data_IF_229896763015
#
_entry.id   IF_229896763015
#
_cell.length_a   1.000
_cell.length_b   1.000
_cell.length_c   1.000
_cell.angle_alpha   90.00
_cell.angle_beta   90.00
_cell.angle_gamma   90.00
#
_symmetry.space_group_name_H-M   'P 1'
#
loop_
_entity.id
_entity.type
_entity.pdbx_description
1 polymer ?
#
# COMPACT_ATOMS: atom_id res chain seq x y z
N UNK A 1 -17.18 -2.66 9.74
CA UNK A 1 -16.86 -3.03 8.86
C UNK A 1 -15.93 -3.69 8.92
N UNK A 2 -15.81 -4.85 9.20
CA UNK A 2 -14.43 -6.00 9.58
C UNK A 2 -13.29 -5.79 8.39
N UNK A 3 -12.83 -4.52 7.72
CA UNK A 3 -11.67 -4.65 7.60
C UNK A 3 -10.25 -4.50 8.01
N UNK A 4 -9.15 -5.17 8.48
CA UNK A 4 -8.01 -5.33 9.38
C UNK A 4 -6.89 -5.01 8.42
N UNK A 5 -6.34 -3.99 8.33
CA UNK A 5 -4.99 -2.99 8.18
C UNK A 5 -4.00 -3.69 9.01
N UNK A 6 -2.67 -3.91 8.30
CA UNK A 6 -1.84 -4.60 8.54
C UNK A 6 -0.19 -3.63 8.18
N UNK A 7 0.24 -3.22 9.39
CA UNK A 7 1.36 -2.48 9.24
C UNK A 7 2.64 -3.14 9.02
N UNK A 8 3.51 -2.84 7.86
CA UNK A 8 5.05 -3.68 7.40
C UNK A 8 5.56 -4.48 8.61
N UNK A 9 5.09 -5.69 8.09
CA UNK A 9 5.08 -6.65 8.85
C UNK A 9 6.65 -7.30 9.37
N UNK A 10 7.78 -6.82 8.05
CA UNK A 10 8.81 -7.41 7.93
C UNK A 10 9.07 -8.60 8.84
N UNK A 11 8.34 -9.72 7.80
CA UNK A 11 8.64 -11.25 8.23
C UNK A 11 7.72 -11.30 10.20
N UNK A 12 7.20 -10.91 10.75
CA UNK A 12 6.26 -11.04 11.69
C UNK A 12 4.84 -10.76 11.43
N UNK A 13 4.82 -11.94 10.87
CA UNK A 13 2.97 -11.61 10.82
C UNK A 13 2.38 -12.64 11.94
N UNK A 14 2.78 -13.39 13.03
CA UNK A 14 2.03 -13.70 14.41
C UNK A 14 1.14 -12.60 15.32
N UNK A 15 1.35 -11.50 15.50
CA UNK A 15 0.27 -10.27 15.23
C UNK A 15 -0.87 -10.09 14.08
N UNK A 16 -0.61 -10.42 13.21
CA UNK A 16 -1.71 -10.42 12.20
C UNK A 16 -3.00 -11.55 12.43
N UNK A 17 -2.07 -13.09 12.60
CA UNK A 17 -2.44 -14.29 12.76
C UNK A 17 -3.43 -14.19 14.25
N UNK A 18 -3.26 -13.71 15.47
CA UNK A 18 -3.49 -13.11 16.40
C UNK A 18 -4.87 -12.51 16.15
N UNK A 19 -4.87 -11.76 15.25
CA UNK A 19 -5.94 -10.44 14.99
C UNK A 19 -7.11 -11.19 14.41
N UNK A 20 -6.71 -11.68 13.40
CA UNK A 20 -7.25 -12.36 12.77
C UNK A 20 -8.56 -13.42 13.78
N UNK A 21 -7.56 -14.17 14.21
CA UNK A 21 -8.54 -15.11 14.99
C UNK A 21 -9.13 -14.80 15.83
N UNK A 22 -8.67 -13.08 16.39
CA UNK A 22 -9.70 -12.48 17.15
C UNK A 22 -10.67 -11.98 16.97
N UNK A 23 -10.73 -11.26 15.44
CA UNK A 23 -12.04 -10.54 15.29
C UNK A 23 -12.25 -10.65 13.60
N UNK A 24 -11.71 -11.62 13.12
CA UNK A 24 -12.72 -12.53 12.60
C UNK A 24 -12.80 -11.68 11.23
N UNK A 25 -12.33 -11.04 10.36
CA UNK A 25 -12.13 -9.94 9.36
C UNK A 25 -12.62 -11.01 7.95
N UNK A 26 -13.27 -10.36 7.50
CA UNK A 26 -13.43 -10.47 6.03
C UNK A 26 -12.13 -10.40 4.78
N UNK A 27 -11.52 -8.86 5.67
CA UNK A 27 -10.78 -8.87 4.67
C UNK A 27 -9.68 -8.26 5.46
N UNK A 28 -8.30 -8.59 4.70
CA UNK A 28 -6.90 -7.90 5.16
C UNK A 28 -6.48 -6.90 4.48
N UNK A 29 -5.56 -6.31 4.58
CA UNK A 29 -5.07 -5.35 3.92
C UNK A 29 -3.58 -4.52 4.24
N UNK A 30 -2.76 -5.28 3.46
CA UNK A 30 -0.97 -5.25 4.27
C UNK A 30 -0.56 -4.22 3.58
N UNK A 31 -0.03 -3.31 4.61
CA UNK A 31 0.70 -2.34 4.06
C UNK A 31 1.69 -1.87 3.07
N UNK A 32 2.64 -2.92 2.59
CA UNK A 32 3.72 -3.32 2.56
C UNK A 32 4.94 -3.60 3.08
N UNK A 33 6.12 -4.07 2.99
CA UNK A 33 7.37 -4.31 3.83
C UNK A 33 6.76 -5.32 4.00
N UNK A 34 6.27 -6.66 3.44
CA UNK A 34 5.90 -8.54 3.99
C UNK A 34 7.52 -8.59 3.99
N UNK A 35 8.63 -8.46 2.84
CA UNK A 35 9.72 -9.33 3.49
C UNK A 35 9.73 -10.86 3.10
N UNK A 36 8.56 -11.33 2.32
CA UNK A 36 8.42 -12.48 2.51
C UNK A 36 9.70 -13.70 2.68
N UNK A 37 9.59 -14.93 2.83
CA UNK A 37 10.52 -15.91 2.97
C UNK A 37 9.72 -17.07 2.39
N UNK A 38 8.96 -17.25 1.77
CA UNK A 38 8.26 -18.50 1.23
C UNK A 38 7.00 -17.11 0.68
N UNK A 39 6.28 -18.18 -0.22
CA UNK A 39 5.69 -17.71 -1.58
C UNK A 39 4.11 -17.11 -0.67
N UNK A 40 2.96 -16.37 -0.60
CA UNK A 40 2.19 -15.70 -0.39
C UNK A 40 1.49 -16.26 0.75
N UNK A 41 0.82 -17.15 -0.42
CA UNK A 41 0.01 -18.14 0.07
C UNK A 41 0.41 -18.83 1.03
N UNK A 42 1.36 -19.45 1.10
CA UNK A 42 2.01 -20.30 2.33
C UNK A 42 2.15 -19.89 3.27
N UNK A 43 2.72 -18.65 3.58
CA UNK A 43 2.92 -17.69 4.49
C UNK A 43 1.81 -17.09 5.16
N UNK A 44 0.69 -16.72 4.40
CA UNK A 44 -0.34 -16.48 4.85
C UNK A 44 -1.28 -17.23 4.60
N UNK A 45 -1.27 -18.64 4.82
CA UNK A 45 -2.43 -19.56 4.99
C UNK A 45 -3.06 -19.80 6.71
N UNK A 46 -2.54 -19.08 7.49
CA UNK A 46 -3.52 -19.05 8.68
C UNK A 46 -4.09 -18.29 8.56
N UNK A 47 -4.64 -17.09 7.19
CA UNK A 47 -5.74 -16.11 7.07
C UNK A 47 -6.70 -16.94 6.14
N UNK A 48 -6.24 -17.45 4.87
CA UNK A 48 -6.47 -17.44 4.00
C UNK A 48 -7.46 -18.67 4.01
N UNK A 49 -7.20 -19.96 4.89
CA UNK A 49 -7.58 -21.03 5.18
C UNK A 49 -8.71 -20.72 5.81
N UNK A 50 -9.23 -19.41 6.84
CA UNK A 50 -10.38 -18.74 7.32
C UNK A 50 -11.39 -18.69 6.56
N UNK A 51 -10.83 -18.21 5.17
CA UNK A 51 -11.47 -17.62 4.15
C UNK A 51 -11.45 -16.03 4.15
N UNK A 52 -10.69 -15.86 4.64
CA UNK A 52 -10.81 -14.16 4.91
C UNK A 52 -9.68 -13.43 3.51
N UNK A 53 -10.07 -12.47 2.86
CA UNK A 53 -9.76 -12.49 1.52
C UNK A 53 -8.56 -11.44 2.05
N UNK A 54 -7.05 -11.37 1.57
CA UNK A 54 -6.04 -10.33 1.82
C UNK A 54 -5.94 -9.81 0.76
N UNK A 55 -5.15 -8.54 0.91
CA UNK A 55 -4.99 -7.62 0.10
C UNK A 55 -3.57 -7.26 0.21
N UNK A 56 -3.08 -6.74 -0.49
CA UNK A 56 -1.20 -5.82 -0.52
C UNK A 56 -1.16 -4.55 -1.53
N UNK A 57 -0.87 -3.75 -0.82
CA UNK A 57 0.44 -2.86 -2.00
C UNK A 57 1.91 -3.17 -1.54
N UNK A 58 2.67 -2.26 -2.16
CA UNK A 58 4.34 -3.09 -1.83
C UNK A 58 4.43 -1.62 -0.78
N UNK A 59 5.72 -2.09 -0.59
CA UNK A 59 6.31 -1.47 0.38
C UNK A 59 7.65 -1.35 -0.30
N UNK A 60 8.73 -0.62 0.47
CA UNK A 60 10.24 -0.37 -0.55
C UNK A 60 11.15 -1.90 -0.24
N UNK A 61 10.40 -2.87 0.81
CA UNK A 61 11.57 -4.08 1.19
C UNK A 61 11.16 -4.93 -0.27
N UNK A 62 10.23 -4.89 -0.69
CA UNK A 62 9.44 -5.65 -1.41
C UNK A 62 9.35 -6.16 -2.89
N UNK A 63 10.45 -5.28 -3.24
CA UNK A 63 11.23 -5.30 -4.63
C UNK A 63 12.52 -5.42 -4.14
N UNK A 64 13.32 -6.03 -3.57
CA UNK A 64 14.80 -6.19 -3.39
C UNK A 64 15.47 -7.12 -3.54
N UNK A 65 14.39 -7.83 -3.50
CA UNK A 65 15.00 -9.74 -4.10
C UNK A 65 13.95 -10.31 -4.98
N UNK A 66 14.28 -10.79 -5.81
CA UNK A 66 13.70 -11.33 -6.87
C UNK A 66 12.37 -12.41 -6.44
N UNK A 67 12.81 -13.36 -5.82
CA UNK A 67 11.92 -14.35 -5.06
C UNK A 67 10.75 -14.12 -4.36
N UNK A 68 11.22 -12.62 -3.73
CA UNK A 68 10.39 -12.12 -2.60
C UNK A 68 9.47 -11.58 -3.54
N UNK A 69 9.71 -10.54 -4.49
CA UNK A 69 8.87 -9.80 -5.72
C UNK A 69 7.93 -10.95 -5.55
N UNK A 70 8.72 -12.21 -6.22
CA UNK A 70 7.81 -13.37 -7.27
C UNK A 70 6.67 -13.97 -6.03
N UNK A 71 6.92 -14.16 -5.18
CA UNK A 71 6.37 -14.39 -3.72
C UNK A 71 4.79 -14.05 -3.96
N UNK A 72 5.47 -12.66 -4.19
CA UNK A 72 3.74 -11.76 -4.45
C UNK A 72 3.13 -11.81 -5.90
N UNK A 73 3.51 -11.27 -6.79
CA UNK A 73 3.74 -10.77 -8.00
C UNK A 73 3.07 -12.67 -9.01
N UNK A 74 4.14 -13.69 -9.13
CA UNK A 74 3.66 -14.97 -9.16
C UNK A 74 2.38 -15.74 -8.30
N UNK A 75 2.67 -15.83 -7.61
CA UNK A 75 1.89 -16.36 -6.33
C UNK A 75 0.19 -15.67 -5.78
N UNK A 76 0.65 -14.89 -5.91
CA UNK A 76 -0.93 -14.15 -5.06
C UNK A 76 -1.32 -12.47 -5.63
N UNK A 77 -0.83 -12.51 -7.62
CA UNK A 77 -1.27 -11.36 -8.31
C UNK A 77 -2.93 -10.32 -7.59
N UNK A 78 -3.79 -11.35 -7.58
CA UNK A 78 -5.05 -10.98 -7.34
C UNK A 78 -4.80 -10.09 -6.13
N UNK A 79 -4.21 -10.51 -4.93
CA UNK A 79 -4.21 -9.67 -4.02
C UNK A 79 -3.59 -7.77 -3.84
N UNK A 80 -2.92 -7.49 -5.12
CA UNK A 80 -2.27 -6.29 -5.45
C UNK A 80 -3.49 -5.24 -5.34
N UNK A 81 -3.03 -4.67 -4.34
CA UNK A 81 -3.97 -3.46 -4.55
C UNK A 81 -3.53 -1.84 -4.81
N UNK A 82 -2.12 -1.61 -5.48
CA UNK A 82 -1.62 -0.67 -6.34
C UNK A 82 -2.60 -0.53 -7.23
N UNK A 83 -2.70 0.54 -7.51
CA UNK A 83 -3.31 1.36 -8.82
C UNK A 83 -4.97 0.96 -8.74
N UNK A 84 -5.28 0.21 -7.91
CA UNK A 84 -6.61 0.13 -7.72
C UNK A 84 -7.88 0.70 -6.75
N UNK A 85 -8.96 0.56 -6.96
CA UNK A 85 -9.80 0.92 -5.89
C UNK A 85 -10.95 -0.50 -5.97
N UNK A 86 -11.28 -1.29 -4.56
CA UNK A 86 -12.21 -2.04 -4.48
C UNK A 86 -12.70 -2.31 -3.49
N UNK A 87 -14.15 -2.77 -3.74
CA UNK A 87 -15.38 -2.64 -2.93
C UNK A 87 -14.80 -4.21 -2.03
N UNK A 88 -14.89 -3.75 -0.39
CA UNK A 88 -14.79 -5.09 0.13
C UNK A 88 -16.25 -4.72 0.93
N UNK A 89 -16.90 -5.84 0.41
CA UNK A 89 -18.05 -6.44 1.36
C UNK A 89 -18.03 -7.02 2.73
N UNK A 90 -18.48 -6.86 3.71
CA UNK A 90 -17.89 -6.61 4.88
C UNK A 90 -19.79 -7.02 5.59
N UNK A 91 -19.80 -8.21 6.46
CA UNK A 91 -21.29 -8.19 7.32
C UNK A 91 -21.89 -7.17 7.82
N UNK A 92 -21.23 -5.74 7.99
CA UNK A 92 -21.88 -4.90 8.42
C UNK A 92 -21.72 -3.79 7.32
N UNK A 93 -21.59 -3.74 5.99
CA UNK A 93 -21.54 -2.66 4.69
C UNK A 93 -20.90 -3.16 4.17
N UNK A 94 -20.27 -2.30 3.39
CA UNK A 94 -19.00 -2.28 1.99
C UNK A 94 -18.46 -0.93 2.15
N UNK A 95 -17.17 -1.50 1.94
CA UNK A 95 -15.84 0.24 2.23
C UNK A 95 -15.20 -0.52 0.89
N UNK A 96 -15.10 0.53 -0.16
CA UNK A 96 -13.81 0.67 -1.06
C UNK A 96 -13.03 1.57 -0.28
N UNK A 97 -11.79 0.05 -1.21
CA UNK A 97 -10.32 0.83 -0.30
C UNK A 97 -9.67 0.70 -1.57
N UNK A 98 -8.94 2.05 -2.04
CA UNK A 98 -7.91 1.94 -2.81
C UNK A 98 -6.73 2.05 -2.22
N UNK A 99 -5.46 1.51 -3.51
CA UNK A 99 -3.88 1.50 -2.72
C UNK A 99 -3.13 1.91 -3.56
N UNK A 100 -2.09 3.14 -3.34
CA UNK A 100 -0.77 3.56 -3.71
C UNK A 100 -0.05 2.77 -3.08
N UNK A 101 0.40 1.86 -3.82
CA UNK A 101 1.59 1.28 -2.85
C UNK A 101 3.37 1.68 -3.76
N UNK A 102 4.12 1.48 -3.02
CA UNK A 102 5.41 2.11 -3.66
C UNK A 102 5.88 3.41 -2.27
N UNK A 103 7.25 3.73 -2.75
CA UNK A 103 7.96 4.93 -2.20
C UNK A 103 8.08 5.88 -3.27
N UNK A 104 8.43 6.89 -2.67
CA UNK A 104 8.89 8.21 -3.68
C UNK A 104 10.57 8.48 -3.88
N UNK A 105 10.64 8.44 -4.94
CA UNK A 105 12.17 8.23 -5.20
C UNK A 105 12.72 9.59 -5.96
N UNK A 106 13.83 10.16 -5.55
CA UNK A 106 13.73 11.70 -6.24
C UNK A 106 14.73 11.51 -7.25
N UNK A 107 15.23 9.79 -7.86
CA UNK A 107 15.58 9.98 -9.25
C UNK A 107 14.18 9.46 -10.13
N UNK A 108 12.79 9.75 -9.83
CA UNK A 108 11.48 9.70 -10.56
C UNK A 108 10.29 10.98 -10.17
N UNK A 109 10.22 10.91 -8.72
CA UNK A 109 9.42 12.02 -8.60
C UNK A 109 9.66 12.18 -7.06
N UNK A 110 9.91 13.08 -6.63
CA UNK A 110 10.39 13.27 -5.08
C UNK A 110 9.25 14.79 -4.25
N UNK A 111 7.75 14.94 -4.21
CA UNK A 111 7.31 15.90 -3.65
C UNK A 111 7.58 16.74 -2.77
N UNK A 112 8.26 16.03 -2.06
CA UNK A 112 9.05 16.56 -0.40
C UNK A 112 10.06 18.10 -0.92
N UNK A 113 10.88 17.30 -1.73
CA UNK A 113 11.68 18.44 -2.22
C UNK A 113 11.42 19.24 -3.17
N UNK A 114 10.09 19.87 -3.18
CA UNK A 114 9.06 20.42 -4.00
C UNK A 114 9.92 20.40 -5.71
N UNK A 115 10.66 19.01 -6.21
CA UNK A 115 11.10 19.73 -7.70
C UNK A 115 10.16 18.79 -8.42
N UNK A 116 9.78 18.88 -9.97
CA UNK A 116 9.00 18.11 -11.03
C UNK A 116 9.72 17.05 -11.25
N UNK A 117 8.88 16.02 -11.30
CA UNK A 117 9.39 14.80 -11.70
C UNK A 117 10.30 14.79 -13.20
N UNK A 118 10.92 13.77 -12.66
CA UNK A 118 11.87 13.69 -14.05
C UNK A 118 10.96 12.66 -15.22
N UNK A 119 10.31 11.64 -14.22
CA UNK A 119 10.11 10.99 -15.05
C UNK A 119 8.52 11.07 -15.21
N UNK A 120 7.19 11.00 -16.12
CA UNK A 120 5.91 11.27 -15.69
C UNK A 120 5.52 9.47 -15.57
N UNK A 121 5.86 8.75 -16.71
CA UNK A 121 5.39 7.07 -16.62
C UNK A 121 6.65 6.64 -16.21
N UNK A 122 6.46 5.13 -15.95
CA UNK A 122 7.71 3.99 -16.25
C UNK A 122 7.83 3.63 -17.69
N UNK A 123 7.18 4.14 -18.66
CA UNK A 123 7.77 3.81 -19.88
C UNK A 123 8.44 4.99 -20.06
N UNK A 124 8.39 5.88 -20.10
CA UNK A 124 9.21 7.42 -20.18
C UNK A 124 10.98 6.96 -19.44
N UNK A 125 10.88 6.23 -18.11
CA UNK A 125 11.86 5.70 -17.49
C UNK A 125 12.36 4.18 -17.67
N UNK A 126 11.53 3.44 -18.51
CA UNK A 126 12.54 2.55 -19.53
C UNK A 126 13.04 3.14 -20.99
N UNK A 127 12.62 3.60 -21.70
CA UNK A 127 12.93 4.40 -22.26
C UNK A 127 14.56 4.71 -22.39
N UNK A 128 14.54 5.42 -21.72
CA UNK A 128 15.89 5.45 -21.21
C UNK A 128 16.91 4.84 -20.28
N UNK A 129 16.52 4.22 -19.73
CA UNK A 129 16.72 2.85 -18.94
C UNK A 129 17.92 1.40 -20.02
N UNK A 130 18.76 1.74 -19.75
CA UNK A 130 20.08 0.44 -20.59
C UNK A 130 19.50 -0.64 -20.59
N UNK A 131 19.41 -1.64 -21.59
CA UNK A 131 18.47 -3.13 -21.73
C UNK A 131 19.32 -4.12 -20.44
N UNK A 132 20.88 -3.67 -20.21
CA UNK A 132 21.23 -4.78 -19.35
C UNK A 132 20.61 -4.46 -17.97
N UNK A 133 19.95 -3.52 -17.33
CA UNK A 133 19.73 -3.01 -16.45
C UNK A 133 18.54 -3.07 -16.36
N UNK A 134 17.47 -3.34 -17.15
CA UNK A 134 16.52 -3.62 -17.16
C UNK A 134 15.75 -5.08 -16.62
N UNK A 135 14.86 -4.96 -15.66
CA UNK A 135 14.63 -6.96 -15.03
C UNK A 135 13.32 -6.87 -15.90
N UNK A 136 13.33 -8.04 -16.71
CA UNK A 136 12.57 -8.78 -17.12
C UNK A 136 11.75 -7.61 -18.53
N UNK A 137 12.61 -7.43 -19.48
CA UNK A 137 12.00 -6.45 -20.41
C UNK A 137 11.88 -5.30 -19.43
N UNK A 138 11.36 -4.82 -18.07
CA UNK A 138 11.15 -3.60 -17.93
C UNK A 138 11.59 -2.75 -17.03
N UNK A 139 10.87 -1.93 -15.71
CA UNK A 139 11.90 -1.42 -14.72
C UNK A 139 12.93 -1.82 -14.26
N UNK A 140 13.99 -1.75 -14.19
CA UNK A 140 14.83 -2.50 -12.58
C UNK A 140 14.20 -2.76 -11.50
N UNK A 141 14.30 -3.78 -11.04
CA UNK A 141 13.38 -4.71 -9.77
C UNK A 141 13.64 -3.22 -8.78
N UNK A 142 14.62 -3.10 -8.33
CA UNK A 142 14.66 -1.59 -7.26
C UNK A 142 13.79 -0.35 -7.75
N UNK A 143 13.08 -0.52 -9.05
CA UNK A 143 12.13 0.90 -8.87
C UNK A 143 10.35 0.06 -9.42
N UNK A 144 10.07 -0.77 -9.30
CA UNK A 144 9.15 -1.60 -9.51
C UNK A 144 7.88 -0.83 -8.23
N UNK A 145 8.27 -0.77 -6.99
CA UNK A 145 7.93 -0.22 -5.85
C UNK A 145 8.43 1.44 -5.81
N UNK A 146 8.61 2.22 -7.39
CA UNK A 146 8.98 3.24 -6.79
C UNK A 146 7.20 3.95 -7.36
N UNK A 147 6.72 4.92 -6.84
CA UNK A 147 5.61 5.72 -7.11
C UNK A 147 6.37 6.62 -8.42
N UNK A 148 5.19 6.80 -9.50
CA UNK A 148 5.38 7.63 -10.87
C UNK A 148 4.59 9.06 -10.44
N UNK A 149 4.41 9.74 -11.33
CA UNK A 149 2.93 10.27 -11.41
C UNK A 149 2.12 10.61 -11.81
N UNK A 150 2.02 8.98 -12.68
CA UNK A 150 1.01 8.40 -13.68
C UNK A 150 0.38 7.02 -12.81
N UNK A 151 1.20 6.74 -11.13
CA UNK A 151 0.23 6.20 -10.10
C UNK A 151 -1.20 7.23 -10.06
N UNK A 152 -0.57 8.87 -9.33
CA UNK A 152 -1.89 9.40 -9.22
C UNK A 152 -2.79 9.83 -10.29
N UNK A 153 -2.15 10.13 -11.17
CA UNK A 153 -3.55 9.91 -12.46
C UNK A 153 -4.55 9.11 -12.32
N UNK A 154 -3.86 7.39 -12.80
CA UNK A 154 -4.79 6.33 -12.63
C UNK A 154 -5.52 6.46 -11.41
N UNK A 155 -5.26 6.62 -9.91
CA UNK A 155 -5.91 7.10 -8.92
C UNK A 155 -6.93 7.85 -8.82
N UNK A 156 -6.22 9.00 -9.45
CA UNK A 156 -7.48 10.13 -9.19
C UNK A 156 -8.52 9.78 -10.08
N UNK A 157 -9.03 9.34 -10.81
CA UNK A 157 -9.56 8.94 -11.64
C UNK A 157 -10.50 7.91 -11.28
N UNK A 158 -10.55 7.23 -9.87
CA UNK A 158 -11.39 6.37 -9.18
C UNK A 158 -11.70 6.95 -7.85
N UNK A 159 -12.71 6.57 -7.37
CA UNK A 159 -13.24 6.84 -5.65
C UNK A 159 -13.02 5.87 -4.74
N UNK A 160 -12.94 6.50 -3.95
CA UNK A 160 -12.66 5.68 -2.38
C UNK A 160 -13.26 5.99 -1.17
N UNK A 161 -13.49 5.23 -0.16
CA UNK A 161 -13.60 5.50 1.09
C UNK A 161 -12.40 5.48 1.84
N UNK A 162 -11.56 4.54 1.40
CA UNK A 162 -10.59 4.67 2.22
C UNK A 162 -9.47 4.79 1.33
N UNK A 163 -8.59 5.41 1.53
CA UNK A 163 -6.64 5.43 0.83
C UNK A 163 -5.96 4.64 1.57
N UNK A 164 -5.47 3.26 1.24
CA UNK A 164 -3.87 2.90 2.01
C UNK A 164 -2.44 3.38 0.87
N UNK A 165 -1.96 3.71 1.88
CA UNK A 165 -0.29 4.01 1.18
C UNK A 165 0.46 3.33 1.86
N UNK A 166 1.99 3.07 1.50
CA UNK A 166 2.61 2.44 2.44
C UNK A 166 3.55 3.98 2.77
N UNK A 167 3.78 5.10 1.99
CA UNK A 167 4.63 6.23 2.46
C UNK A 167 3.13 7.30 3.44
N UNK A 168 3.64 7.87 3.67
CA UNK A 168 2.90 9.04 4.84
C UNK A 168 2.31 10.47 4.53
N UNK A 169 1.06 10.55 4.85
CA UNK A 169 0.24 11.69 3.99
C UNK A 169 1.07 12.99 5.00
N UNK A 170 0.64 14.53 4.29
CA UNK A 170 1.46 15.15 5.22
C UNK A 170 1.78 15.47 6.43
N UNK A 171 0.71 14.90 7.18
CA UNK A 171 0.66 15.17 9.16
C UNK A 171 1.78 14.66 9.57
N UNK A 172 2.41 13.77 9.10
CA UNK A 172 4.01 12.86 9.22
C UNK A 172 5.09 13.97 8.74
N UNK A 173 6.21 14.39 9.97
CA UNK A 173 7.24 14.97 9.35
C UNK A 173 8.03 14.58 7.62
N UNK A 174 7.83 13.52 7.31
CA UNK A 174 8.62 13.00 6.40
C UNK A 174 7.37 12.61 4.94
N UNK A 175 5.93 13.11 5.63
CA UNK A 175 4.83 12.72 4.74
C UNK A 175 4.74 13.93 3.42
N UNK A 176 3.81 13.82 2.36
CA UNK A 176 3.63 14.44 1.64
C UNK A 176 2.31 15.25 0.90
N UNK A 177 2.11 16.46 0.76
CA UNK A 177 0.80 16.89 0.46
C UNK A 177 -0.08 16.29 -1.15
N UNK A 178 1.24 15.64 -1.74
CA UNK A 178 0.61 14.87 -3.07
C UNK A 178 -0.24 13.95 -2.59
N UNK A 179 -0.14 12.95 -1.38
CA UNK A 179 -1.19 12.07 -0.96
C UNK A 179 -2.19 12.71 -0.47
N UNK A 180 -2.40 13.61 -0.04
CA UNK A 180 -3.42 14.15 0.80
C UNK A 180 -4.16 15.13 -0.75
N UNK A 181 -4.44 15.40 -1.41
CA UNK A 181 -4.38 16.15 -2.38
C UNK A 181 -5.25 14.15 -3.95
N UNK A 182 -4.37 13.43 -3.84
CA UNK A 182 -4.47 12.41 -4.54
C UNK A 182 -6.04 11.92 -3.17
N UNK A 183 -6.14 11.71 -2.29
CA UNK A 183 -7.44 11.54 -1.28
C UNK A 183 -8.25 12.18 -1.39
N UNK A 184 -8.40 13.03 -1.20
CA UNK A 184 -9.34 14.14 -1.63
C UNK A 184 -9.79 14.46 -3.29
N UNK A 185 -9.12 14.32 -4.26
CA UNK A 185 -9.76 13.70 -5.53
C UNK A 185 -10.61 12.71 -5.33
N UNK A 186 -10.17 11.50 -4.67
CA UNK A 186 -10.85 10.55 -4.78
C UNK A 186 -11.98 10.10 -3.76
N UNK A 187 -12.29 10.98 -2.94
CA UNK A 187 -13.27 11.55 -2.11
C UNK A 187 -12.97 10.90 -0.84
N UNK A 188 -11.59 10.42 0.02
CA UNK A 188 -11.28 9.58 0.61
C UNK A 188 -11.54 9.90 1.93
N UNK A 189 -12.30 9.09 3.17
CA UNK A 189 -12.75 9.54 3.91
C UNK A 189 -11.59 9.26 4.99
N UNK A 190 -10.50 8.54 5.02
CA UNK A 190 -9.70 7.72 5.75
C UNK A 190 -8.53 7.38 4.89
N UNK A 191 -6.92 7.97 5.80
CA UNK A 191 -6.24 7.56 5.27
C UNK A 191 -5.48 6.81 6.25
N UNK A 192 -4.91 5.37 5.86
CA UNK A 192 -4.19 4.52 6.68
C UNK A 192 -3.00 4.37 5.92
N UNK A 193 -1.45 4.43 6.64
CA UNK A 193 -0.33 4.44 5.84
C UNK A 193 0.60 3.53 6.86
N UNK A 194 1.76 2.80 6.46
CA UNK A 194 2.86 2.08 6.89
C UNK A 194 4.15 3.05 6.75
N UNK A 195 4.86 2.18 6.73
CA UNK A 195 7.22 2.60 6.09
C UNK A 195 7.34 3.61 7.58
N UNK A 196 6.35 4.15 8.55
CA UNK A 196 7.49 5.42 9.36
C UNK A 196 7.21 4.48 10.34
N UNK A 197 6.72 3.50 11.08
CA UNK A 197 7.27 2.39 12.38
C UNK A 197 6.83 3.00 13.60
N UNK A 198 5.65 3.98 13.43
CA UNK A 198 4.77 5.01 14.58
C UNK A 198 3.28 5.21 14.31
N UNK A 199 2.57 4.08 15.39
CA UNK A 199 1.13 4.56 15.47
C UNK A 199 1.04 5.83 15.81
N UNK A 200 0.18 6.30 15.05
CA UNK A 200 -0.34 7.58 15.19
C UNK A 200 -1.69 7.84 14.61
N UNK A 201 -2.31 8.79 15.09
CA UNK A 201 -3.85 9.40 14.68
C UNK A 201 -3.64 10.86 14.32
N UNK A 202 -3.78 11.09 12.95
CA UNK A 202 -3.59 12.60 12.88
C UNK A 202 -4.56 13.24 11.77
N UNK A 203 -4.83 13.97 10.88
CA UNK A 203 -5.25 14.68 10.25
C UNK A 203 -4.41 15.46 9.18
N UNK A 204 -4.79 15.13 7.23
CA UNK A 204 -3.91 15.86 6.75
C UNK A 204 -3.90 17.21 6.84
N UNK A 205 -3.70 17.99 6.07
CA UNK A 205 -3.66 19.57 5.72
C UNK A 205 -5.15 19.84 5.40
N UNK A 206 -5.79 18.78 4.97
CA UNK A 206 -7.00 19.15 4.54
C UNK A 206 -7.77 18.40 5.31
N UNK A 207 -8.04 17.99 6.43
CA UNK A 207 -8.56 17.73 7.57
C UNK A 207 -8.81 16.08 7.19
N UNK A 208 -9.03 15.29 6.52
CA UNK A 208 -9.13 14.17 6.55
C UNK A 208 -8.29 12.77 7.63
N UNK A 209 -8.79 12.31 8.24
CA UNK A 209 -8.85 11.01 9.30
C UNK A 209 -7.35 10.33 8.54
N UNK A 210 -6.02 10.63 9.84
CA UNK A 210 -5.44 9.74 9.33
C UNK A 210 -5.05 8.58 10.18
N UNK A 211 -4.57 7.01 10.17
CA UNK A 211 -4.06 6.32 11.05
C UNK A 211 -2.78 6.19 10.01
N UNK A 212 -1.33 6.33 10.92
CA UNK A 212 -0.09 5.77 10.87
C UNK A 212 0.02 4.89 11.55
N UNK A 213 0.13 3.80 11.06
CA UNK A 213 0.51 2.27 11.49
C UNK A 213 2.20 1.81 11.85
N UNK A 214 2.35 1.36 13.15
CA UNK A 214 3.78 0.87 13.60
C UNK A 214 3.83 -0.45 12.80
N UNK A 215 5.31 -1.29 12.47
CA UNK A 215 5.16 -2.58 12.20
C UNK A 215 5.09 -3.74 13.54
N UNK A 216 4.36 -4.39 12.06
CA UNK A 216 3.35 -5.60 12.85
C UNK A 216 2.42 -5.14 13.44
N UNK A 217 2.00 -3.99 13.67
CA UNK A 217 0.57 -3.27 14.12
C UNK A 217 -0.76 -3.57 13.06
N UNK A 218 -2.18 -4.24 13.87
CA UNK A 218 -3.51 -4.53 13.17
C UNK A 218 -4.35 -3.61 13.92
N UNK A 219 -5.18 -3.16 12.97
CA UNK A 219 -5.91 -1.77 12.62
C UNK A 219 -6.99 -2.79 12.21
N UNK A 220 -8.54 -2.30 13.02
CA UNK A 220 -9.19 -2.97 12.67
C UNK A 220 -10.26 -1.53 12.39
N UNK A 221 -11.29 -1.36 11.35
CA UNK A 221 -11.53 -0.47 10.59
C UNK A 221 -13.24 -0.59 11.36
N UNK A 222 -13.18 0.70 12.26
CA UNK A 222 -15.25 0.84 12.49
C UNK A 222 -15.99 1.51 11.85
N UNK A 223 -17.14 1.79 12.14
CA UNK A 223 -17.85 2.85 11.61
C UNK A 223 -17.52 4.38 11.97
N UNK A 224 -16.98 4.69 13.15
CA UNK A 224 -16.28 5.71 14.06
C UNK A 224 -15.21 6.55 12.98
N UNK A 225 -14.32 5.78 12.33
CA UNK A 225 -13.16 5.90 11.76
C UNK A 225 -13.75 6.91 10.13
N UNK A 226 -14.84 6.75 9.82
CA UNK A 226 -15.24 7.22 8.62
C UNK A 226 -15.86 8.20 8.59
#
# INVERSE_FOLDING_TARGET
MPVLFYGDPHRNFAPLFEAVDRYQPEHVVILGDLDLQRPFREELAPVLDQGVQCWWILGNHDCTDAAQYDFLFADYPQGNLGNRAVDMVCRDGTVTIAGLGGIYRGRVWYPIGHKSAVFQTREDMIAVTRPHVRWRKGLPLRQRDTIFPEDHEILSQLTCDVLVSHEAPSCHDYGTLEIDRLGLKMGARLFVHGHMHHSYVGKTAYGTPVRGLDGAEAFLLSPADL
#
